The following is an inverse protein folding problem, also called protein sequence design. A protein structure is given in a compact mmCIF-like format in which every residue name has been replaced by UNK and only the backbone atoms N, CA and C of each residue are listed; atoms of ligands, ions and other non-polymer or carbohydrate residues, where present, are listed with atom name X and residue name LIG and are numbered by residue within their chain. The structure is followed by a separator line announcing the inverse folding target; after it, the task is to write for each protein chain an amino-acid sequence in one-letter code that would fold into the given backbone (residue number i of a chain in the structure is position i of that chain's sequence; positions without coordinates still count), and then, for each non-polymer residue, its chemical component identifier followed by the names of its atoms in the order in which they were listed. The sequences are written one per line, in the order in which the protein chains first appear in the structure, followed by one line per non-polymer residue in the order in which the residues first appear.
data_IF_975464692777
#
_entry.id   IF_975464692777
#
_cell.length_a   1.000
_cell.length_b   1.000
_cell.length_c   1.000
_cell.angle_alpha   90.00
_cell.angle_beta   90.00
_cell.angle_gamma   90.00
#
_symmetry.space_group_name_H-M   'P 1'
#
loop_
_entity.id
_entity.type
_entity.pdbx_description
1 polymer ?
#
# COMPACT_ATOMS: atom_id res chain seq x y z
N UNK A 1 -4.16 -21.38 -32.55
CA UNK A 1 -4.36 -20.72 -31.48
C UNK A 1 -4.39 -20.73 -29.97
N UNK A 2 -3.96 -20.28 -29.21
CA UNK A 2 -3.79 -20.04 -27.51
C UNK A 2 -4.85 -19.50 -26.98
N UNK A 3 -5.48 -19.56 -25.73
CA UNK A 3 -6.32 -19.30 -25.00
C UNK A 3 -5.52 -18.53 -23.95
N UNK A 4 -6.02 -17.31 -23.14
CA UNK A 4 -4.99 -16.69 -21.88
C UNK A 4 -6.46 -15.90 -21.02
N UNK A 5 -6.05 -16.08 -19.85
CA UNK A 5 -7.08 -15.13 -19.23
C UNK A 5 -6.31 -14.00 -18.51
N UNK A 6 -6.69 -12.94 -18.83
CA UNK A 6 -5.75 -11.73 -18.47
C UNK A 6 -5.86 -12.04 -16.56
N UNK A 7 -4.70 -11.56 -15.81
CA UNK A 7 -4.40 -11.71 -14.64
C UNK A 7 -5.33 -10.51 -13.76
N UNK A 8 -5.78 -9.45 -14.52
CA UNK A 8 -5.95 -8.08 -13.95
C UNK A 8 -7.38 -7.85 -13.85
N UNK A 9 -7.87 -8.40 -15.37
CA UNK A 9 -9.74 -8.03 -15.40
C UNK A 9 -10.04 -9.22 -15.80
N UNK A 10 -9.63 -10.64 -16.03
CA UNK A 10 -10.34 -12.06 -15.96
C UNK A 10 -10.36 -12.15 -17.81
N UNK A 11 -10.18 -11.67 -18.20
CA UNK A 11 -10.77 -11.70 -19.93
C UNK A 11 -10.38 -12.38 -20.41
N UNK A 12 -10.66 -13.15 -20.48
CA UNK A 12 -9.84 -14.46 -21.55
C UNK A 12 -10.01 -13.79 -23.45
N UNK A 13 -9.12 -14.08 -23.84
CA UNK A 13 -9.11 -13.82 -25.18
C UNK A 13 -7.72 -14.42 -26.13
N UNK A 14 -7.98 -14.90 -27.55
CA UNK A 14 -7.35 -15.46 -27.94
C UNK A 14 -5.95 -14.77 -28.41
N UNK A 15 -4.60 -15.82 -28.61
CA UNK A 15 -3.48 -15.25 -28.67
C UNK A 15 -2.26 -16.36 -29.56
N UNK A 16 -1.57 -15.99 -30.40
CA UNK A 16 -0.29 -16.84 -30.92
C UNK A 16 -0.24 -17.69 -30.35
N UNK A 17 -0.37 -19.00 -30.33
CA UNK A 17 0.54 -20.11 -29.34
C UNK A 17 1.83 -20.05 -29.00
N UNK A 18 2.32 -19.05 -29.70
CA UNK A 18 4.01 -18.92 -29.37
C UNK A 18 4.12 -17.59 -28.87
N UNK A 19 2.99 -16.40 -28.88
CA UNK A 19 3.44 -15.68 -28.47
C UNK A 19 4.10 -15.43 -27.00
N UNK A 20 5.31 -14.58 -26.74
CA UNK A 20 6.17 -14.52 -25.99
C UNK A 20 5.38 -13.42 -24.64
N UNK A 21 4.15 -12.77 -25.16
CA UNK A 21 3.57 -11.81 -24.17
C UNK A 21 2.35 -11.48 -25.12
N UNK A 22 1.57 -10.29 -24.43
CA UNK A 22 0.00 -10.02 -25.13
C UNK A 22 -0.54 -8.94 -24.63
N UNK A 23 -0.89 -8.09 -24.69
CA UNK A 23 -1.48 -6.81 -24.29
C UNK A 23 -3.49 -7.11 -23.99
N UNK A 24 -3.98 -7.02 -23.04
CA UNK A 24 -5.26 -7.62 -22.99
C UNK A 24 -6.19 -6.78 -23.82
N UNK A 25 -7.41 -6.89 -24.21
CA UNK A 25 -8.30 -6.59 -25.24
C UNK A 25 -9.19 -5.11 -24.37
N UNK A 26 -9.74 -5.31 -23.36
CA UNK A 26 -10.34 -4.57 -22.24
C UNK A 26 -9.45 -3.72 -21.29
N UNK A 27 -8.47 -4.71 -20.87
CA UNK A 27 -7.78 -3.34 -19.74
C UNK A 27 -6.78 -2.69 -20.02
N UNK A 28 -6.29 -3.22 -21.49
CA UNK A 28 -4.49 -2.98 -22.41
C UNK A 28 -3.28 -2.96 -21.27
N UNK A 29 -3.93 -3.68 -20.50
CA UNK A 29 -2.60 -4.28 -19.68
C UNK A 29 -2.15 -4.99 -20.30
N UNK A 30 -0.16 -4.62 -20.29
CA UNK A 30 0.76 -5.87 -21.33
C UNK A 30 1.07 -6.63 -19.90
N UNK A 31 1.67 -8.09 -20.63
CA UNK A 31 2.32 -9.34 -19.82
C UNK A 31 2.78 -9.48 -20.78
N UNK A 32 4.30 -9.97 -20.31
CA UNK A 32 4.68 -11.20 -20.62
C UNK A 32 5.27 -12.29 -20.16
N UNK A 33 5.10 -13.72 -20.82
CA UNK A 33 5.17 -15.35 -20.45
C UNK A 33 6.48 -15.04 -19.19
N UNK A 34 6.65 -15.83 -18.47
CA UNK A 34 7.73 -16.55 -18.07
C UNK A 34 7.54 -18.16 -17.54
N UNK A 35 8.38 -18.77 -17.50
CA UNK A 35 8.35 -20.54 -17.31
C UNK A 35 9.47 -20.54 -16.21
N UNK A 36 8.61 -21.68 -14.88
CA UNK A 36 9.48 -21.63 -14.26
C UNK A 36 10.40 -22.79 -14.45
N UNK A 37 11.76 -22.75 -14.08
CA UNK A 37 12.57 -24.13 -14.45
C UNK A 37 12.48 -24.92 -13.19
N UNK A 38 12.02 -24.79 -12.56
CA UNK A 38 11.84 -26.31 -11.49
C UNK A 38 10.50 -27.15 -11.73
N UNK A 39 9.25 -26.59 -12.01
CA UNK A 39 8.37 -27.14 -11.95
C UNK A 39 7.66 -27.18 -13.37
N UNK A 40 8.55 -26.24 -14.34
CA UNK A 40 7.89 -26.19 -15.78
C UNK A 40 6.78 -25.39 -16.07
N UNK A 41 5.96 -24.92 -14.77
CA UNK A 41 4.95 -24.12 -15.14
C UNK A 41 5.01 -22.47 -15.54
N UNK A 42 4.01 -22.34 -16.65
CA UNK A 42 3.81 -20.91 -17.46
C UNK A 42 3.28 -20.00 -16.78
N UNK A 43 3.40 -18.59 -16.37
CA UNK A 43 2.96 -17.99 -15.88
C UNK A 43 3.43 -16.04 -16.50
N UNK A 44 2.37 -15.77 -15.96
CA UNK A 44 1.97 -14.17 -16.81
C UNK A 44 2.81 -13.09 -15.72
N UNK A 45 3.70 -12.29 -16.11
CA UNK A 45 4.58 -11.31 -15.64
C UNK A 45 4.30 -9.87 -15.67
N UNK A 46 4.60 -8.80 -15.54
CA UNK A 46 4.92 -7.60 -16.11
C UNK A 46 6.10 -7.58 -16.98
N UNK A 47 5.76 -6.81 -18.12
CA UNK A 47 7.34 -6.29 -19.31
C UNK A 47 8.34 -5.84 -18.21
N UNK A 48 9.59 -6.71 -19.00
CA UNK A 48 10.97 -6.39 -17.94
C UNK A 48 11.04 -6.70 -16.50
N UNK A 49 10.32 -7.94 -16.67
CA UNK A 49 10.27 -8.07 -15.13
C UNK A 49 11.93 -9.31 -14.90
N UNK A 50 12.59 -8.67 -13.75
CA UNK A 50 13.72 -9.62 -13.88
C UNK A 50 14.06 -10.33 -12.72
N UNK A 51 13.20 -10.59 -11.65
CA UNK A 51 12.97 -11.45 -10.99
C UNK A 51 11.76 -11.51 -10.01
N UNK A 52 11.37 -12.55 -9.84
CA UNK A 52 10.19 -13.29 -9.88
C UNK A 52 9.94 -14.90 -8.76
N UNK A 53 8.97 -14.83 -7.99
CA UNK A 53 8.57 -15.98 -7.16
C UNK A 53 7.53 -16.68 -8.58
N UNK A 54 8.35 -18.09 -7.89
CA UNK A 54 6.93 -19.21 -8.84
C UNK A 54 5.86 -18.76 -7.88
N UNK A 55 4.86 -19.23 -8.42
CA UNK A 55 3.36 -19.09 -7.37
C UNK A 55 3.22 -20.69 -7.29
N UNK A 56 3.44 -21.31 -8.28
CA UNK A 56 3.41 -23.03 -8.22
C UNK A 56 4.14 -23.69 -7.05
N UNK A 57 5.82 -23.46 -7.31
CA UNK A 57 6.36 -24.37 -6.08
C UNK A 57 7.56 -23.39 -5.21
N UNK A 58 7.02 -21.40 -5.38
CA UNK A 58 7.78 -20.88 -4.69
C UNK A 58 9.36 -20.47 -4.87
N UNK A 59 9.70 -21.29 -5.82
CA UNK A 59 11.26 -21.11 -6.56
C UNK A 59 11.56 -19.43 -6.65
N UNK A 60 12.02 -19.32 -6.48
CA UNK A 60 12.89 -17.37 -6.73
C UNK A 60 13.77 -18.03 -8.06
N UNK A 61 13.33 -16.95 -8.88
CA UNK A 61 13.86 -16.71 -10.49
C UNK A 61 14.67 -15.47 -10.42
N UNK A 62 15.31 -15.05 -11.37
CA UNK A 62 16.17 -13.69 -11.22
C UNK A 62 17.01 -13.48 -10.28
N UNK A 63 17.82 -12.61 -11.01
CA UNK A 63 18.77 -11.89 -9.12
C UNK A 63 17.60 -10.25 -9.16
N UNK A 64 17.29 -10.59 -7.99
CA UNK A 64 16.84 -9.27 -6.63
C UNK A 64 18.18 -8.30 -6.52
N UNK A 65 18.48 -7.44 -7.65
CA UNK A 65 19.49 -6.53 -6.75
C UNK A 65 18.84 -6.57 -5.30
N UNK A 66 19.77 -7.26 -4.36
CA UNK A 66 19.71 -7.41 -2.98
C UNK A 66 20.32 -6.23 -2.74
N UNK A 67 19.51 -4.90 -2.23
CA UNK A 67 19.92 -4.04 -0.95
C UNK A 67 19.75 -5.15 0.30
N UNK A 68 21.24 -4.88 0.51
CA UNK A 68 20.78 -5.93 1.96
C UNK A 68 19.91 -5.72 3.08
N UNK A 69 18.86 -6.00 3.25
CA UNK A 69 18.23 -6.30 4.29
C UNK A 69 19.12 -7.37 5.43
N UNK A 70 19.41 -6.96 6.37
CA UNK A 70 20.57 -7.49 7.04
C UNK A 70 19.09 -7.39 8.22
N UNK A 71 18.58 -9.03 7.90
CA UNK A 71 17.79 -9.34 8.95
C UNK A 71 18.73 -10.37 9.85
N UNK A 72 18.92 -10.26 11.08
CA UNK A 72 19.10 -11.25 12.31
C UNK A 72 20.76 -11.05 12.78
N UNK A 73 20.91 -10.51 13.74
CA UNK A 73 21.93 -10.92 15.06
C UNK A 73 21.90 -9.74 16.21
N UNK A 74 20.85 -10.87 16.99
CA UNK A 74 20.90 -9.88 18.40
C UNK A 74 22.05 -10.11 19.31
N UNK A 75 22.72 -8.75 19.15
CA UNK A 75 23.70 -8.80 20.11
C UNK A 75 23.19 -7.58 21.21
N UNK A 76 23.79 -8.16 22.25
CA UNK A 76 23.21 -7.63 23.77
C UNK A 76 24.01 -6.64 24.05
N UNK A 77 23.52 -5.34 24.54
CA UNK A 77 23.80 -4.36 26.03
C UNK A 77 25.14 -3.83 25.84
N UNK A 78 25.26 -2.86 25.75
CA UNK A 78 25.90 -1.65 26.90
C UNK A 78 26.63 -0.45 26.32
N UNK A 79 26.11 1.16 25.59
CA UNK A 79 26.68 2.08 26.01
C UNK A 79 26.15 3.31 26.67
N UNK A 80 26.15 3.33 27.70
CA UNK A 80 25.33 3.92 28.46
C UNK A 80 26.08 5.63 28.19
N UNK A 81 25.23 6.67 28.48
CA UNK A 81 25.35 7.99 28.44
C UNK A 81 25.48 8.75 27.17
N UNK A 82 24.56 9.40 26.61
CA UNK A 82 24.85 11.20 27.00
C UNK A 82 23.30 11.65 26.74
N UNK A 83 22.98 12.51 27.57
CA UNK A 83 22.27 13.48 27.18
C UNK A 83 22.40 14.82 26.38
N UNK A 84 21.81 15.15 25.69
CA UNK A 84 21.33 16.11 25.18
C UNK A 84 20.28 16.44 24.59
N UNK A 85 18.76 17.32 25.07
CA UNK A 85 19.17 18.29 25.91
C UNK A 85 18.73 19.52 24.62
N UNK A 86 16.91 19.12 24.75
CA UNK A 86 15.91 20.22 24.14
C UNK A 86 14.95 20.26 24.90
N UNK A 87 14.34 20.87 25.45
CA UNK A 87 14.26 22.65 25.60
C UNK A 87 13.38 22.91 26.71
N UNK A 88 13.56 23.17 27.59
CA UNK A 88 12.67 23.49 29.17
C UNK A 88 11.67 24.79 28.14
N UNK A 89 10.54 24.71 28.96
CA UNK A 89 9.02 25.75 28.43
C UNK A 89 9.46 26.64 29.71
N UNK A 90 9.57 27.99 29.20
CA UNK A 90 9.95 28.80 29.80
C UNK A 90 8.54 29.83 29.36
N UNK A 91 7.98 29.96 30.94
CA UNK A 91 6.86 30.68 31.10
C UNK A 91 7.57 31.85 31.76
N UNK A 92 7.59 32.51 31.26
CA UNK A 92 7.72 33.96 32.04
C UNK A 92 7.23 35.10 31.72
N UNK A 93 5.93 35.53 31.92
CA UNK A 93 4.92 36.45 32.15
C UNK A 93 5.75 37.36 33.36
N UNK A 94 6.30 38.66 32.20
CA UNK A 94 5.44 40.07 33.35
C UNK A 94 5.81 40.94 31.74
N UNK A 95 5.08 42.37 32.32
CA UNK A 95 4.70 43.80 31.79
C UNK A 95 5.96 44.41 31.64
N UNK A 96 5.18 45.32 30.14
CA UNK A 96 6.11 46.85 30.32
C UNK A 96 7.05 47.55 29.28
N UNK A 97 5.67 48.16 28.77
CA UNK A 97 6.88 49.48 27.79
C UNK A 97 6.84 49.23 25.96
N UNK A 98 6.19 50.47 25.55
CA UNK A 98 6.12 50.44 24.51
C UNK A 98 6.88 50.96 22.96
N UNK A 99 7.24 50.59 22.51
CA UNK A 99 7.47 51.89 21.19
C UNK A 99 6.93 51.32 19.96
N UNK A 100 6.33 52.26 18.94
CA UNK A 100 5.85 52.03 17.95
C UNK A 100 6.84 52.32 16.55
N UNK A 101 6.66 51.35 15.56
CA UNK A 101 7.31 50.96 14.43
C UNK A 101 6.60 50.20 13.25
N UNK A 102 5.90 50.74 12.32
CA UNK A 102 4.84 49.66 11.62
C UNK A 102 6.04 49.60 10.49
N UNK A 103 6.57 47.67 10.72
CA UNK A 103 7.58 46.93 9.44
C UNK A 103 6.52 46.21 8.54
N UNK A 104 6.19 46.07 7.61
CA UNK A 104 5.17 45.22 6.99
C UNK A 104 5.17 43.72 7.08
N UNK A 105 4.34 42.73 7.50
CA UNK A 105 4.27 41.69 8.10
C UNK A 105 5.06 41.07 6.95
N UNK A 106 5.61 39.78 7.52
CA UNK A 106 5.51 38.84 6.30
C UNK A 106 4.65 38.24 6.33
N UNK A 107 3.43 37.56 6.18
CA UNK A 107 2.41 36.82 5.67
C UNK A 107 2.35 35.27 6.83
N UNK A 108 1.77 34.91 7.29
CA UNK A 108 2.12 33.76 7.76
C UNK A 108 2.41 33.10 6.72
N UNK A 109 4.12 32.12 6.47
CA UNK A 109 3.78 31.13 5.91
C UNK A 109 2.71 30.28 5.97
N UNK A 110 1.62 30.14 5.17
CA UNK A 110 0.88 28.96 5.55
C UNK A 110 1.79 27.38 5.90
N UNK A 111 1.14 26.88 7.03
CA UNK A 111 1.56 25.88 7.32
C UNK A 111 1.37 24.43 6.20
N UNK A 112 2.83 24.33 5.28
CA UNK A 112 2.89 23.24 4.44
C UNK A 112 1.48 22.46 4.90
N UNK A 113 0.47 22.16 3.69
CA UNK A 113 -0.28 21.43 3.89
C UNK A 113 -0.18 19.90 4.15
N UNK A 114 -0.60 20.07 5.80
CA UNK A 114 -1.57 18.67 6.71
C UNK A 114 -1.93 17.54 5.00
N UNK A 115 -1.20 16.99 4.97
CA UNK A 115 -1.40 15.61 4.09
C UNK A 115 -3.11 15.48 4.23
N UNK A 116 -3.93 15.50 3.39
CA UNK A 116 -5.26 15.58 3.50
C UNK A 116 -5.34 14.02 3.45
N UNK A 117 -5.90 13.24 4.97
CA UNK A 117 -5.60 12.29 5.20
C UNK A 117 -6.96 11.27 4.56
N UNK A 118 -7.86 11.96 3.36
CA UNK A 118 -7.90 10.78 2.55
C UNK A 118 -7.64 11.16 1.85
N UNK A 119 -7.04 12.27 0.97
CA UNK A 119 -5.78 11.77 -0.09
C UNK A 119 -4.64 10.77 -0.02
N UNK A 120 -4.28 10.69 1.31
CA UNK A 120 -3.55 9.68 1.61
C UNK A 120 -4.15 7.92 1.24
N UNK A 121 -5.09 8.14 2.30
CA UNK A 121 -6.41 6.73 1.88
C UNK A 121 -6.83 6.28 0.55
N UNK A 122 -6.81 6.87 -0.50
CA UNK A 122 -7.08 6.63 -1.88
C UNK A 122 -5.62 6.84 -2.62
N UNK A 123 -4.54 7.22 -2.20
CA UNK A 123 -3.60 7.08 -2.58
C UNK A 123 -2.92 5.36 -2.09
N UNK A 124 -3.27 4.88 -0.93
CA UNK A 124 -3.21 3.54 -0.38
C UNK A 124 -3.69 2.43 -0.58
N UNK A 125 -5.22 2.74 -1.64
CA UNK A 125 -5.81 2.28 -1.79
C UNK A 125 -5.85 1.47 -3.46
N UNK A 126 -4.78 2.47 -3.79
CA UNK A 126 -4.57 1.98 -5.42
C UNK A 126 -3.63 1.09 -5.61
N UNK A 127 -2.77 0.52 -4.08
CA UNK A 127 -1.81 -0.34 -3.76
C UNK A 127 -2.26 -1.52 -3.20
N UNK A 128 -3.82 -1.64 -3.27
CA UNK A 128 -4.78 -2.75 -3.10
C UNK A 128 -4.84 -3.74 -3.81
N UNK A 129 -4.85 -3.30 -5.56
CA UNK A 129 -4.50 -4.14 -6.52
C UNK A 129 -3.98 -5.42 -6.44
N UNK A 130 -3.16 -6.08 -5.92
CA UNK A 130 -2.01 -7.09 -6.02
C UNK A 130 -2.80 -8.28 -5.16
N UNK A 131 -3.33 -8.23 -4.72
CA UNK A 131 -4.58 -9.11 -3.81
C UNK A 131 -3.09 -10.24 -2.96
N UNK A 132 -2.29 -9.51 -2.90
CA UNK A 132 -1.15 -10.62 -1.92
C UNK A 132 -1.24 -10.44 -0.64
N UNK A 133 -1.77 -11.95 0.68
CA UNK A 133 -2.18 -12.01 1.40
C UNK A 133 -0.71 -10.66 2.50
N UNK A 134 0.50 -11.28 2.39
CA UNK A 134 1.03 -9.94 3.03
C UNK A 134 0.80 -8.82 2.58
N UNK A 135 -0.04 -8.35 1.80
CA UNK A 135 0.49 -6.74 1.17
C UNK A 135 -0.69 -6.58 1.66
N UNK A 136 -1.95 -7.47 1.78
CA UNK A 136 -3.35 -7.17 2.25
C UNK A 136 -3.16 -6.65 3.61
N UNK A 137 -2.57 -7.34 4.24
CA UNK A 137 -2.19 -7.58 5.55
C UNK A 137 -1.40 -6.20 5.82
N UNK A 138 -0.59 -5.79 5.53
CA UNK A 138 0.35 -4.13 5.69
C UNK A 138 -0.92 -2.92 5.71
N UNK A 139 -1.58 -3.30 4.20
CA UNK A 139 -2.48 -1.92 4.32
C UNK A 139 -3.78 -2.16 5.12
N UNK A 140 -4.21 -2.86 5.48
CA UNK A 140 -5.17 -3.07 6.33
C UNK A 140 -4.51 -2.10 7.62
N UNK A 141 -3.39 -2.46 8.41
CA UNK A 141 -2.65 -1.79 9.27
C UNK A 141 -2.19 -0.33 8.83
N UNK A 142 -1.67 0.33 7.89
CA UNK A 142 -2.03 1.04 7.66
C UNK A 142 -3.46 1.91 7.51
N UNK A 143 -4.28 1.65 6.78
CA UNK A 143 -5.79 1.86 6.92
C UNK A 143 -6.25 2.31 8.01
N UNK A 144 -5.76 1.35 9.09
CA UNK A 144 -6.74 1.38 10.51
C UNK A 144 -6.29 2.65 11.14
N UNK A 145 -4.41 2.97 10.76
CA UNK A 145 -3.81 4.42 11.71
C UNK A 145 -4.89 5.30 10.99
N UNK A 146 -5.00 5.50 9.43
CA UNK A 146 -5.77 6.35 8.49
C UNK A 146 -6.93 6.95 9.46
N UNK A 147 -7.88 6.14 9.63
CA UNK A 147 -8.90 5.99 9.78
C UNK A 147 -9.35 6.69 11.49
N UNK A 148 -8.06 6.19 12.52
CA UNK A 148 -7.72 6.34 13.72
C UNK A 148 -7.77 8.27 13.31
N UNK A 149 -6.79 8.34 12.28
CA UNK A 149 -6.45 10.09 12.06
C UNK A 149 -8.18 10.83 11.80
N UNK A 150 -8.51 10.54 10.56
CA UNK A 150 -9.84 10.74 10.11
C UNK A 150 -10.54 10.98 11.63
N UNK A 151 -10.82 10.36 12.85
CA UNK A 151 -11.87 10.51 13.65
C UNK A 151 -11.16 11.62 14.47
N UNK A 152 -10.10 11.75 14.41
CA UNK A 152 -9.14 12.72 15.51
C UNK A 152 -9.48 13.90 14.45
N UNK A 153 -9.76 14.28 13.40
CA UNK A 153 -10.06 15.32 12.53
C UNK A 153 -11.50 15.90 12.64
N UNK A 154 -12.30 14.61 13.19
CA UNK A 154 -14.18 14.43 13.55
C UNK A 154 -14.95 14.24 12.09
N UNK A 155 -13.94 13.88 11.16
CA UNK A 155 -14.83 13.15 10.21
C UNK A 155 -14.84 11.56 9.93
N UNK A 156 -15.80 10.89 10.85
CA UNK A 156 -16.66 10.12 11.38
C UNK A 156 -17.10 9.05 10.25
N UNK A 157 -17.43 9.68 8.92
CA UNK A 157 -18.13 9.00 8.62
C UNK A 157 -17.43 8.67 6.97
N UNK A 158 -16.20 9.09 7.04
CA UNK A 158 -14.97 9.10 6.01
C UNK A 158 -14.06 7.75 7.46
N UNK A 159 -13.77 7.76 8.34
CA UNK A 159 -12.93 7.00 9.33
C UNK A 159 -13.96 5.36 9.14
N UNK A 160 -15.55 5.44 9.20
CA UNK A 160 -16.42 4.13 9.04
C UNK A 160 -16.15 3.56 7.73
N UNK A 161 -16.08 4.26 6.72
CA UNK A 161 -15.71 3.51 5.55
C UNK A 161 -14.61 3.13 4.94
N UNK A 162 -13.53 3.47 5.85
CA UNK A 162 -12.36 3.08 5.85
C UNK A 162 -11.99 1.55 6.85
N UNK A 163 -12.36 1.59 8.08
CA UNK A 163 -12.68 0.76 8.74
C UNK A 163 -13.80 -0.94 8.46
N UNK A 164 -14.75 -0.46 7.52
CA UNK A 164 -15.69 -1.45 6.72
C UNK A 164 -14.34 -1.96 5.98
N UNK A 165 -13.27 -0.84 4.79
CA UNK A 165 -12.89 -1.60 4.19
C UNK A 165 -11.32 -2.38 4.89
N UNK A 166 -11.49 -1.86 6.27
CA UNK A 166 -10.22 -3.06 6.78
C UNK A 166 -10.86 -3.86 7.20
N UNK A 167 -11.89 -3.85 7.78
CA UNK A 167 -12.81 -5.43 8.21
C UNK A 167 -12.57 -6.29 6.87
N UNK A 168 -13.03 -5.96 5.33
CA UNK A 168 -12.93 -6.60 4.42
C UNK A 168 -11.84 -7.21 4.06
N UNK A 169 -10.71 -6.55 4.09
CA UNK A 169 -9.16 -6.97 3.98
C UNK A 169 -8.94 -8.33 4.91
N UNK A 170 -9.41 -8.14 5.86
CA UNK A 170 -9.00 -8.98 7.14
C UNK A 170 -9.77 -10.53 6.62
N UNK A 171 -11.17 -9.87 6.51
CA UNK A 171 -11.65 -11.55 6.18
C UNK A 171 -10.91 -12.14 5.05
N UNK A 172 -10.83 -11.10 3.69
CA UNK A 172 -10.22 -11.91 2.92
C UNK A 172 -8.62 -12.74 3.23
N UNK A 173 -7.86 -12.27 4.01
CA UNK A 173 -7.20 -12.84 4.10
C UNK A 173 -6.86 -13.94 5.54
N UNK A 174 -8.08 -14.43 6.19
CA UNK A 174 -8.64 -15.33 6.89
C UNK A 174 -8.88 -16.40 6.11
N UNK A 175 -9.81 -16.11 4.81
CA UNK A 175 -9.87 -16.99 4.38
C UNK A 175 -8.89 -17.29 3.43
N UNK A 176 -8.00 -16.71 2.81
CA UNK A 176 -7.01 -17.00 2.00
C UNK A 176 -6.14 -17.74 2.64
N UNK A 177 -5.39 -17.62 4.00
CA UNK A 177 -5.04 -18.54 4.53
C UNK A 177 -5.42 -19.50 5.16
N UNK A 178 -6.71 -19.69 5.00
CA UNK A 178 -6.94 -21.05 5.29
C UNK A 178 -7.56 -22.29 4.50
N UNK A 179 -7.17 -21.83 2.91
CA UNK A 179 -7.44 -22.08 1.63
C UNK A 179 -8.80 -21.84 1.08
N UNK A 180 -9.73 -21.30 1.56
CA UNK A 180 -10.95 -21.66 1.35
C UNK A 180 -11.21 -20.73 0.33
N UNK A 181 -12.21 -20.77 -0.25
CA UNK A 181 -12.89 -19.90 -1.41
C UNK A 181 -13.31 -18.63 -1.17
N UNK A 182 -11.90 -18.08 -1.92
CA UNK A 182 -12.05 -16.24 -1.35
C UNK A 182 -13.31 -15.66 -2.03
N UNK A 183 -13.95 -16.06 -3.11
CA UNK A 183 -14.99 -15.23 -4.28
C UNK A 183 -15.72 -14.51 -2.83
N UNK A 184 -16.52 -15.07 -1.90
CA UNK A 184 -17.69 -14.14 -1.08
C UNK A 184 -16.54 -12.97 -0.45
N UNK A 185 -15.37 -12.81 -0.04
CA UNK A 185 -14.70 -12.77 0.92
C UNK A 185 -13.59 -11.30 -0.23
N UNK A 186 -13.84 -11.59 -1.67
CA UNK A 186 -13.54 -10.56 -3.06
C UNK A 186 -14.42 -9.90 -2.76
N UNK A 187 -15.92 -10.01 -2.76
CA UNK A 187 -17.25 -9.45 -3.28
C UNK A 187 -17.62 -8.31 -2.30
N UNK A 188 -17.13 -8.88 -0.70
CA UNK A 188 -17.18 -7.66 0.29
C UNK A 188 -16.11 -6.69 0.07
N UNK A 189 -14.66 -7.06 -0.38
CA UNK A 189 -14.10 -6.02 0.05
C UNK A 189 -13.95 -4.84 -1.65
N UNK A 190 -14.77 -5.60 -2.68
CA UNK A 190 -15.14 -5.06 -3.62
C UNK A 190 -16.55 -3.82 -3.39
N UNK A 191 -17.30 -4.16 -2.59
CA UNK A 191 -18.29 -3.55 -2.06
C UNK A 191 -17.92 -2.00 -1.19
N UNK A 192 -16.98 -2.70 -0.25
CA UNK A 192 -15.92 -1.50 0.47
C UNK A 192 -15.51 -0.76 -0.07
N UNK A 193 -15.04 -1.26 -1.37
CA UNK A 193 -13.68 -0.33 -1.88
C UNK A 193 -15.08 0.40 -2.66
N UNK A 194 -16.28 0.33 -3.14
CA UNK A 194 -17.20 1.27 -3.67
C UNK A 194 -17.70 2.29 -2.90
N UNK A 195 -17.67 2.00 -2.00
CA UNK A 195 -18.49 2.77 -0.62
C UNK A 195 -17.17 4.01 -0.46
N UNK A 196 -16.07 4.23 -1.04
CA UNK A 196 -14.96 4.95 -0.54
C UNK A 196 -14.58 5.95 -1.87
N UNK A 197 -15.47 7.36 -2.08
CA UNK A 197 -15.27 7.79 -3.38
C UNK A 197 -14.09 8.66 -3.31
N UNK A 198 -12.95 8.21 -3.70
CA UNK A 198 -11.80 8.56 -4.64
C UNK A 198 -11.45 9.34 -6.01
N UNK A 199 -12.87 10.22 -6.11
CA UNK A 199 -12.85 10.84 -7.18
C UNK A 199 -12.43 11.80 -7.24
N UNK A 200 -10.65 12.41 -7.40
CA UNK A 200 -10.25 13.80 -6.78
C UNK A 200 -10.14 14.72 -8.20
#
# INVERSE_FOLDING_TARGET
MAEVTCPQCHTRQEIEADADGYRCIVCAGTWSFVRCTVCGERFHTRPGTRAWTCPNCGTPHGRTRRGTSRVGLPLPLLIVGAIVGIGTVIFLAQALGADDVPTPSPAPSSPSSIADPFRQVCRDLVDVQVFRVEALGRAAEALTADADALRQQGDEQNAAAVEDIVAAIRSYVEVAEGGGDTQAATEQLLDALAAVDCSI
#
